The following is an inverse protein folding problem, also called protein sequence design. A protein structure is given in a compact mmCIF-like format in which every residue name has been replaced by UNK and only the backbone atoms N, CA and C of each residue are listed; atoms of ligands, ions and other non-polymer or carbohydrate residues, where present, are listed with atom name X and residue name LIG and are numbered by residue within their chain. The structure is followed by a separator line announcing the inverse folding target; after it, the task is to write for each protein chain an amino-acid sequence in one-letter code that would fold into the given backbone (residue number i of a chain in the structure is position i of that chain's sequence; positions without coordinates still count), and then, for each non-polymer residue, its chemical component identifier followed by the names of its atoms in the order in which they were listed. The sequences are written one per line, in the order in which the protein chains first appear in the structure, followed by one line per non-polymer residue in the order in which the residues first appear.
data_IF_911649484133
#
_entry.id   IF_911649484133
#
_cell.length_a   1.000
_cell.length_b   1.000
_cell.length_c   1.000
_cell.angle_alpha   90.00
_cell.angle_beta   90.00
_cell.angle_gamma   90.00
#
_symmetry.space_group_name_H-M   'P 1'
#
loop_
_entity.id
_entity.type
_entity.pdbx_description
1 polymer ?
#
# COMPACT_ATOMS: atom_id res chain seq x y z
N UNK A 1 -11.16 -0.05 40.93
CA UNK A 1 -9.56 -0.47 40.78
C UNK A 1 -9.53 0.11 39.69
N UNK A 2 -8.44 1.14 40.00
CA UNK A 2 -8.00 2.19 38.34
C UNK A 2 -7.14 1.08 37.64
N UNK A 3 -7.48 0.94 35.88
CA UNK A 3 -6.63 0.39 35.15
C UNK A 3 -4.97 1.14 35.19
N UNK A 4 -4.39 0.91 35.60
CA UNK A 4 -3.02 0.58 35.71
C UNK A 4 -2.17 0.34 34.42
N UNK A 5 -2.68 -0.44 33.57
CA UNK A 5 -2.03 -0.72 32.43
C UNK A 5 -2.95 -0.61 31.31
N UNK A 6 -2.83 -0.02 29.79
CA UNK A 6 -3.70 0.38 29.50
C UNK A 6 -3.69 -0.80 28.33
N UNK A 7 -4.14 -0.52 26.46
CA UNK A 7 -3.85 -1.87 25.91
C UNK A 7 -2.89 -2.25 25.63
N UNK A 8 -2.72 -3.88 25.51
CA UNK A 8 -2.20 -4.53 25.63
C UNK A 8 -2.30 -5.26 23.71
N UNK A 9 -1.19 -5.03 23.18
CA UNK A 9 -1.35 -5.81 22.01
C UNK A 9 -0.38 -7.06 21.57
N UNK A 10 -0.72 -7.89 21.48
CA UNK A 10 0.15 -8.83 21.11
C UNK A 10 0.60 -9.66 19.67
N UNK A 11 1.58 -9.45 19.18
CA UNK A 11 1.79 -10.23 17.55
C UNK A 11 2.44 -11.54 17.86
N UNK A 12 1.58 -12.58 17.13
CA UNK A 12 1.21 -14.23 17.02
C UNK A 12 2.50 -14.47 16.38
N UNK A 13 3.20 -15.33 16.19
CA UNK A 13 3.45 -16.01 15.20
C UNK A 13 3.23 -17.46 14.61
N UNK A 14 2.86 -17.11 13.65
CA UNK A 14 1.47 -18.11 13.05
C UNK A 14 2.92 -19.10 11.92
N UNK A 15 2.35 -20.08 11.34
CA UNK A 15 2.90 -20.68 10.59
C UNK A 15 2.93 -20.14 8.94
N UNK A 16 3.23 -20.71 8.00
CA UNK A 16 3.37 -19.93 6.23
C UNK A 16 2.06 -20.59 5.95
N UNK A 17 0.99 -19.35 5.55
CA UNK A 17 -0.12 -19.52 5.27
C UNK A 17 0.03 -19.78 3.41
N UNK A 18 -1.24 -21.10 3.70
CA UNK A 18 -0.58 -21.61 1.95
C UNK A 18 -1.92 -21.35 1.81
N UNK A 19 -2.64 -21.44 0.38
CA UNK A 19 -3.54 -21.53 -0.22
C UNK A 19 -4.38 -22.91 -0.08
N UNK A 20 -5.54 -23.06 0.35
CA UNK A 20 -6.47 -24.08 0.81
C UNK A 20 -6.57 -24.78 2.70
N UNK A 21 -5.30 -23.69 3.23
CA UNK A 21 -5.26 -23.88 4.54
C UNK A 21 -6.46 -23.76 5.14
N UNK A 22 -6.62 -24.21 6.48
CA UNK A 22 -7.75 -24.04 7.70
C UNK A 22 -7.02 -22.96 8.22
N UNK A 23 -7.57 -21.84 7.37
CA UNK A 23 -6.98 -20.36 8.62
C UNK A 23 -7.42 -20.37 9.77
N UNK A 24 -8.86 -20.37 10.06
CA UNK A 24 -9.76 -20.54 11.16
C UNK A 24 -8.94 -21.54 12.75
N UNK A 25 -8.78 -22.89 11.96
CA UNK A 25 -7.86 -23.87 12.78
C UNK A 25 -6.61 -23.61 13.29
N UNK A 26 -6.24 -22.84 12.32
CA UNK A 26 -4.26 -22.55 12.84
C UNK A 26 -4.32 -20.85 13.49
N UNK A 27 -5.35 -20.22 12.97
CA UNK A 27 -5.52 -19.43 13.96
C UNK A 27 -6.48 -19.33 15.50
N UNK A 28 -6.80 -20.65 16.12
CA UNK A 28 -7.40 -20.81 17.37
C UNK A 28 -6.05 -21.82 18.02
N UNK A 29 -5.46 -22.45 17.26
CA UNK A 29 -4.46 -22.91 17.72
C UNK A 29 -3.18 -22.44 17.94
N UNK A 30 -2.59 -21.41 17.34
CA UNK A 30 -1.51 -20.39 17.43
C UNK A 30 -1.90 -19.56 18.94
N UNK A 31 -3.52 -19.20 19.36
CA UNK A 31 -4.07 -18.24 19.66
C UNK A 31 -3.58 -19.31 21.40
N UNK A 32 -4.22 -19.82 21.32
CA UNK A 32 -4.36 -21.09 22.30
C UNK A 32 -2.82 -21.39 23.16
N UNK A 33 -1.71 -21.98 22.04
CA UNK A 33 -0.89 -22.17 22.09
C UNK A 33 0.13 -21.22 22.74
N UNK A 34 -0.09 -19.70 22.30
CA UNK A 34 0.57 -18.61 22.44
C UNK A 34 0.24 -18.49 23.85
N UNK A 35 -1.54 -18.21 24.86
CA UNK A 35 -1.36 -18.35 25.43
C UNK A 35 -1.11 -19.36 26.65
N UNK A 36 -0.64 -20.78 26.74
CA UNK A 36 -0.59 -21.26 27.55
C UNK A 36 1.21 -21.22 27.54
N UNK A 37 2.12 -21.03 26.30
CA UNK A 37 3.38 -20.87 26.33
C UNK A 37 3.75 -19.43 27.20
N UNK A 38 3.13 -18.65 26.95
CA UNK A 38 3.39 -16.99 27.39
C UNK A 38 3.05 -16.54 28.70
N UNK A 39 1.71 -18.03 29.61
CA UNK A 39 1.35 -17.72 30.97
C UNK A 39 0.21 -16.50 30.95
N UNK A 40 -0.65 -15.69 29.65
CA UNK A 40 -1.88 -15.02 29.57
C UNK A 40 -2.84 -15.57 29.64
N UNK A 41 -4.07 -15.07 29.93
CA UNK A 41 -5.40 -15.71 30.01
C UNK A 41 -6.04 -14.95 28.57
N UNK A 42 -6.87 -15.31 27.84
CA UNK A 42 -7.97 -14.93 26.84
C UNK A 42 -8.63 -14.42 27.77
N UNK A 43 -9.56 -13.24 27.18
CA UNK A 43 -10.50 -12.63 28.21
C UNK A 43 -11.33 -12.10 27.62
N UNK A 44 -12.95 -12.05 28.25
CA UNK A 44 -13.86 -11.71 27.62
C UNK A 44 -13.29 -10.09 26.79
N UNK A 45 -13.68 -9.75 25.59
CA UNK A 45 -13.63 -8.59 24.50
C UNK A 45 -12.39 -8.58 24.01
N UNK A 46 -11.40 -9.71 24.29
CA UNK A 46 -10.37 -9.45 23.36
C UNK A 46 -10.19 -9.45 22.40
N UNK A 47 -10.09 -8.56 21.37
CA UNK A 47 -10.13 -8.37 20.01
C UNK A 47 -9.01 -9.78 18.97
N UNK A 48 -9.12 -10.57 18.31
CA UNK A 48 -8.64 -11.08 17.21
C UNK A 48 -8.42 -10.53 16.17
N UNK A 49 -6.96 -10.04 15.50
CA UNK A 49 -7.09 -9.05 14.16
C UNK A 49 -6.28 -10.16 13.41
N UNK A 50 -6.87 -10.12 12.15
CA UNK A 50 -6.36 -11.11 10.76
C UNK A 50 -5.99 -10.37 9.86
N UNK A 51 -4.87 -10.32 9.05
CA UNK A 51 -5.18 -9.23 7.83
C UNK A 51 -5.66 -9.51 6.75
N UNK A 52 -5.90 -9.48 5.93
CA UNK A 52 -7.06 -9.37 4.66
C UNK A 52 -6.18 -10.36 3.83
N UNK A 53 -4.81 -10.20 3.41
CA UNK A 53 -3.89 -10.84 2.81
C UNK A 53 -3.78 -12.54 3.26
N UNK A 54 -3.98 -12.59 4.69
CA UNK A 54 -3.63 -13.85 5.32
C UNK A 54 -5.16 -14.19 4.61
N UNK A 55 -6.38 -13.98 4.73
CA UNK A 55 -7.42 -14.20 4.18
C UNK A 55 -7.78 -15.08 2.93
N UNK A 56 -7.09 -13.82 1.96
CA UNK A 56 -6.78 -14.03 0.78
C UNK A 56 -6.05 -15.10 0.35
N UNK A 57 -5.05 -15.25 0.91
CA UNK A 57 -3.85 -16.24 0.40
C UNK A 57 -4.27 -17.50 0.86
N UNK A 58 -5.28 -18.25 2.03
CA UNK A 58 -5.83 -19.66 2.38
C UNK A 58 -6.72 -19.45 1.55
N UNK A 59 -7.24 -18.69 0.81
CA UNK A 59 -8.53 -18.62 -0.02
C UNK A 59 -8.07 -18.88 -1.67
N UNK A 60 -6.95 -18.74 -1.82
CA UNK A 60 -6.66 -18.79 -3.18
C UNK A 60 -6.91 -17.46 -4.05
N UNK A 61 -7.39 -16.24 -3.39
CA UNK A 61 -8.02 -15.26 -3.93
C UNK A 61 -6.61 -14.15 -4.34
N UNK A 62 -6.48 -14.28 -5.51
CA UNK A 62 -5.41 -13.81 -6.52
C UNK A 62 -6.14 -13.13 -7.24
N UNK A 63 -5.36 -11.99 -8.54
CA UNK A 63 -5.44 -11.58 -9.09
C UNK A 63 -4.48 -11.34 -10.25
N UNK A 64 -4.12 -11.22 -11.52
CA UNK A 64 -3.13 -10.88 -12.04
C UNK A 64 -3.25 -9.55 -12.93
N UNK A 65 -2.18 -8.94 -13.33
CA UNK A 65 -2.07 -7.74 -14.35
C UNK A 65 -3.17 -8.13 -15.10
N UNK A 66 -3.72 -8.87 -16.10
CA UNK A 66 -4.75 -8.80 -17.16
C UNK A 66 -6.34 -9.23 -16.52
N UNK A 67 -6.66 -9.55 -15.40
CA UNK A 67 -7.51 -9.70 -15.11
C UNK A 67 -7.96 -8.42 -14.14
N UNK A 68 -6.92 -7.26 -13.81
CA UNK A 68 -7.26 -5.71 -13.23
C UNK A 68 -7.72 -4.99 -14.85
N UNK A 69 -6.77 -5.25 -15.73
CA UNK A 69 -6.93 -4.25 -16.80
C UNK A 69 -8.25 -4.76 -17.49
N UNK A 70 -8.97 -6.16 -17.18
CA UNK A 70 -10.17 -6.37 -17.86
C UNK A 70 -11.16 -5.63 -17.00
N UNK A 71 -10.68 -5.67 -15.73
CA UNK A 71 -12.26 -5.16 -14.81
C UNK A 71 -11.71 -3.80 -14.83
N UNK A 72 -11.06 -3.03 -14.90
CA UNK A 72 -10.38 -1.85 -15.32
C UNK A 72 -11.68 -1.05 -16.86
N UNK A 73 -11.33 -1.74 -17.94
CA UNK A 73 -11.78 -1.60 -18.85
C UNK A 73 -13.26 -1.77 -19.22
N UNK A 74 -13.66 -2.85 -18.32
CA UNK A 74 -15.16 -3.33 -18.06
C UNK A 74 -16.35 -1.63 -17.29
N UNK A 75 -15.45 -1.04 -16.12
CA UNK A 75 -15.44 -0.50 -15.22
C UNK A 75 -15.72 0.91 -16.21
N UNK A 76 -14.70 1.21 -16.45
CA UNK A 76 -14.46 2.73 -17.31
C UNK A 76 -14.55 2.79 -18.63
N UNK A 77 -15.34 1.82 -19.26
CA UNK A 77 -15.63 1.76 -20.94
C UNK A 77 -14.65 2.54 -21.98
N UNK A 78 -13.80 2.92 -21.56
CA UNK A 78 -12.70 3.53 -22.43
C UNK A 78 -12.74 5.03 -22.22
N UNK A 79 -12.84 5.30 -20.64
CA UNK A 79 -12.78 6.67 -20.50
C UNK A 79 -11.49 6.91 -19.49
N UNK A 80 -11.21 8.14 -19.30
CA UNK A 80 -9.75 8.78 -18.61
C UNK A 80 -9.83 7.97 -17.04
N UNK A 81 -8.82 7.82 -16.37
CA UNK A 81 -8.94 7.27 -15.24
C UNK A 81 -8.19 7.95 -14.44
N UNK A 82 -8.75 8.69 -13.38
CA UNK A 82 -7.87 9.56 -12.10
C UNK A 82 -7.18 8.34 -11.48
N UNK A 83 -6.09 8.63 -10.61
CA UNK A 83 -5.64 8.03 -9.66
C UNK A 83 -4.56 8.66 -8.72
N UNK A 84 -5.80 9.03 -7.64
CA UNK A 84 -5.35 9.91 -6.57
C UNK A 84 -4.58 9.28 -5.63
N UNK A 85 -3.44 9.69 -5.51
CA UNK A 85 -2.42 9.80 -3.70
C UNK A 85 -1.84 8.51 -3.88
N UNK A 86 -1.43 7.75 -4.64
CA UNK A 86 -0.80 6.36 -4.90
C UNK A 86 0.47 6.71 -4.05
N UNK A 87 0.59 5.38 -3.40
CA UNK A 87 1.77 5.14 -2.63
C UNK A 87 3.05 4.75 -3.73
N UNK A 88 4.43 5.34 -3.46
CA UNK A 88 5.16 5.04 -4.24
C UNK A 88 6.08 3.31 -4.01
N UNK A 89 5.41 2.57 -4.66
CA UNK A 89 6.10 1.43 -4.44
C UNK A 89 5.97 0.19 -5.63
N UNK A 90 7.30 -0.42 -5.90
CA UNK A 90 7.72 -0.99 -7.24
C UNK A 90 6.69 -2.57 -6.61
N UNK A 91 6.53 -2.88 -5.36
CA UNK A 91 5.71 -4.40 -5.41
C UNK A 91 4.41 -4.26 -5.35
N UNK A 92 3.57 -3.19 -4.84
CA UNK A 92 2.29 -2.88 -4.66
C UNK A 92 1.49 -2.21 -5.99
N UNK A 93 1.92 -1.06 -5.68
CA UNK A 93 1.39 -0.13 -6.37
C UNK A 93 1.11 0.03 -8.33
N UNK A 94 3.00 -0.17 -8.36
CA UNK A 94 3.49 -0.39 -9.79
C UNK A 94 2.79 -1.75 -10.62
N UNK A 95 2.67 -2.84 -10.02
CA UNK A 95 1.71 -3.68 -10.35
C UNK A 95 0.09 -3.39 -11.12
N UNK A 96 -0.32 -2.84 -9.74
CA UNK A 96 -1.81 -2.42 -9.94
C UNK A 96 -1.80 -1.28 -11.32
N UNK A 97 -0.62 -0.36 -11.16
CA UNK A 97 -0.59 0.63 -12.30
C UNK A 97 -0.62 -0.04 -14.12
N UNK A 98 0.43 -1.10 -13.74
CA UNK A 98 0.38 -1.91 -15.30
C UNK A 98 -0.94 -2.34 -15.22
N UNK A 99 -1.92 -2.59 -14.42
CA UNK A 99 -3.19 -3.35 -14.55
C UNK A 99 -4.05 -1.96 -15.35
N UNK A 100 -3.69 -1.10 -15.08
CA UNK A 100 -5.03 0.40 -15.05
C UNK A 100 -4.53 1.15 -16.33
N UNK A 101 -2.79 0.74 -16.94
CA UNK A 101 -2.39 1.02 -18.20
C UNK A 101 -3.05 0.34 -19.42
N UNK A 102 -2.97 -0.95 -18.80
CA UNK A 102 -3.68 -1.96 -20.10
C UNK A 102 -4.95 -1.67 -20.24
N UNK A 103 -6.16 -1.41 -19.13
CA UNK A 103 -7.22 -1.15 -18.91
C UNK A 103 -7.69 0.09 -19.38
N UNK A 104 -7.29 1.00 -19.40
CA UNK A 104 -7.67 2.43 -19.45
C UNK A 104 -6.95 3.06 -20.55
N UNK A 105 -7.89 4.05 -21.33
CA UNK A 105 -7.67 4.43 -22.65
C UNK A 105 -6.35 5.92 -22.07
N UNK A 106 -6.74 6.39 -21.00
CA UNK A 106 -5.93 7.60 -20.83
C UNK A 106 -5.78 7.41 -19.21
N UNK A 107 -4.65 7.71 -18.46
CA UNK A 107 -4.63 7.51 -16.88
C UNK A 107 -3.94 9.16 -16.75
N UNK A 108 -4.66 9.85 -15.58
CA UNK A 108 -3.95 11.26 -14.72
C UNK A 108 -3.73 10.49 -13.37
N UNK A 109 -2.29 10.78 -12.80
CA UNK A 109 -2.11 10.18 -11.91
C UNK A 109 -1.46 11.29 -11.05
N UNK A 110 -2.50 11.69 -9.43
CA UNK A 110 -1.88 12.79 -9.28
C UNK A 110 -1.43 12.47 -7.57
N UNK A 111 -0.28 12.67 -7.43
CA UNK A 111 0.64 12.36 -6.69
C UNK A 111 0.69 13.66 -5.15
N UNK A 112 0.23 13.19 -4.28
CA UNK A 112 0.22 13.77 -2.78
C UNK A 112 1.71 14.41 -2.47
N UNK A 113 2.01 14.67 -1.44
CA UNK A 113 3.49 14.95 -0.87
C UNK A 113 4.29 13.34 -1.28
N UNK A 114 4.78 13.28 -2.53
CA UNK A 114 5.09 11.53 -2.71
C UNK A 114 6.34 11.02 -1.97
N UNK A 115 5.68 10.00 -1.42
CA UNK A 115 6.31 9.44 -0.38
C UNK A 115 5.47 7.32 -0.27
N UNK A 116 6.64 6.39 0.07
CA UNK A 116 6.25 5.23 0.18
C UNK A 116 5.82 4.96 1.62
N UNK A 117 5.39 3.79 1.70
CA UNK A 117 4.35 3.07 2.69
C UNK A 117 4.78 3.05 3.65
N UNK A 118 5.83 3.86 4.01
CA UNK A 118 6.69 3.94 5.33
C UNK A 118 6.75 5.34 5.76
N UNK A 119 6.30 6.07 4.85
CA UNK A 119 6.84 7.56 5.03
C UNK A 119 8.23 7.86 4.48
N UNK A 120 8.89 7.53 3.59
CA UNK A 120 10.32 8.09 3.27
C UNK A 120 9.41 8.93 1.77
N UNK A 121 9.86 9.93 1.58
CA UNK A 121 9.45 10.87 0.76
C UNK A 121 10.64 11.50 -0.79
N UNK A 122 10.07 11.93 -1.68
CA UNK A 122 11.29 12.08 -2.68
C UNK A 122 11.56 13.45 -2.31
N UNK A 123 10.78 14.19 -1.67
CA UNK A 123 11.73 15.61 -1.10
C UNK A 123 11.39 15.77 0.43
N UNK A 124 12.72 16.29 0.63
CA UNK A 124 12.60 16.77 2.12
C UNK A 124 11.80 17.73 2.77
N UNK A 125 11.57 18.02 3.98
CA UNK A 125 10.84 18.78 4.53
C UNK A 125 11.63 20.33 4.05
N UNK A 126 12.59 20.48 4.49
CA UNK A 126 13.09 21.45 4.29
C UNK A 126 13.51 22.11 2.25
N UNK A 127 13.39 21.38 1.55
CA UNK A 127 13.28 21.11 0.40
C UNK A 127 12.02 22.00 -0.23
N UNK A 128 11.06 21.43 0.32
CA UNK A 128 9.62 21.60 0.10
C UNK A 128 9.46 23.27 0.65
N UNK A 129 9.84 23.80 2.22
CA UNK A 129 9.76 25.35 2.87
C UNK A 129 10.40 25.89 2.03
N UNK A 130 11.85 25.78 1.88
CA UNK A 130 12.62 26.55 0.64
C UNK A 130 11.98 26.71 -0.73
N UNK A 131 11.42 26.05 -0.98
CA UNK A 131 10.59 26.04 -2.36
C UNK A 131 8.91 27.09 -2.60
N UNK A 132 8.47 27.80 -0.97
CA UNK A 132 7.56 27.96 -1.29
C UNK A 132 6.56 27.60 -1.68
N UNK A 133 6.09 26.25 -1.83
CA UNK A 133 4.82 25.62 -2.24
C UNK A 133 4.41 25.10 -1.05
N UNK A 134 3.08 25.68 -1.26
CA UNK A 134 1.84 24.65 -0.36
C UNK A 134 1.41 23.49 -0.68
N UNK A 135 1.72 22.55 0.05
CA UNK A 135 0.92 20.96 -0.16
C UNK A 135 -0.05 20.75 -0.49
N UNK A 136 -0.84 21.84 0.44
CA UNK A 136 -2.08 21.45 0.63
C UNK A 136 -2.97 22.38 -0.34
N UNK A 137 -2.52 23.47 -1.30
CA UNK A 137 -3.13 24.16 -2.40
C UNK A 137 -2.88 24.28 -3.36
N UNK A 138 -1.51 24.17 -3.52
CA UNK A 138 -0.48 23.97 -4.84
C UNK A 138 -0.48 22.74 -5.30
N UNK A 139 -0.86 22.76 -6.64
CA UNK A 139 -0.24 21.60 -7.36
C UNK A 139 0.10 21.80 -8.61
N UNK A 140 1.30 21.30 -8.75
CA UNK A 140 2.55 21.31 -9.91
C UNK A 140 2.25 20.14 -10.96
N UNK A 141 2.26 20.60 -12.55
CA UNK A 141 2.79 19.54 -13.23
C UNK A 141 3.80 19.09 -13.12
N UNK A 142 4.31 17.50 -13.77
CA UNK A 142 5.27 16.94 -13.90
C UNK A 142 6.58 18.00 -14.05
N UNK A 143 6.17 19.00 -14.81
CA UNK A 143 7.76 19.59 -15.78
C UNK A 143 7.92 20.95 -14.36
N UNK A 144 6.94 21.75 -13.87
CA UNK A 144 7.19 22.50 -12.89
C UNK A 144 7.72 21.59 -11.75
N UNK A 145 7.13 20.54 -11.58
CA UNK A 145 7.90 19.45 -9.97
C UNK A 145 9.59 19.73 -10.65
N UNK A 146 9.71 19.21 -11.86
CA UNK A 146 10.99 19.09 -12.55
C UNK A 146 11.91 20.44 -12.39
N UNK A 147 11.01 21.55 -12.52
CA UNK A 147 11.87 22.84 -12.58
C UNK A 147 12.42 23.43 -11.15
N UNK A 148 11.47 22.76 -10.03
CA UNK A 148 11.45 23.32 -9.06
C UNK A 148 12.53 22.39 -8.19
N UNK A 149 12.44 21.07 -7.91
CA UNK A 149 13.11 20.20 -7.11
C UNK A 149 14.06 19.13 -7.94
N UNK A 150 14.24 19.35 -9.34
CA UNK A 150 15.31 18.86 -10.55
C UNK A 150 14.57 17.00 -10.09
N UNK A 151 15.89 16.53 -10.79
CA UNK A 151 15.33 14.80 -10.94
C UNK A 151 15.35 14.51 -9.51
N UNK A 152 14.17 13.49 -9.06
CA UNK A 152 14.26 13.20 -7.45
C UNK A 152 14.50 11.56 -7.82
N UNK A 153 14.99 10.61 -6.45
CA UNK A 153 15.12 9.56 -6.46
C UNK A 153 14.77 9.16 -5.14
N UNK A 154 13.91 7.92 -4.48
CA UNK A 154 13.58 7.81 -3.56
C UNK A 154 15.16 6.87 -2.66
N UNK A 155 14.79 7.66 -1.54
CA UNK A 155 16.37 8.09 -0.70
C UNK A 155 16.74 6.52 -0.13
N UNK A 156 16.00 5.46 -0.57
CA UNK A 156 16.94 3.85 -0.51
C UNK A 156 17.21 3.20 -1.55
N UNK A 157 15.90 3.24 -2.16
CA UNK A 157 16.17 2.26 -3.57
C UNK A 157 16.62 3.12 -4.82
N UNK A 158 16.86 4.54 -4.93
CA UNK A 158 17.52 5.03 -6.48
C UNK A 158 16.33 5.04 -6.93
N UNK A 159 15.26 4.53 -7.27
CA UNK A 159 14.34 4.78 -8.19
C UNK A 159 13.70 6.31 -8.47
N UNK A 160 13.87 6.23 -9.29
CA UNK A 160 13.09 7.68 -9.77
C UNK A 160 11.38 7.17 -9.70
N UNK A 161 10.24 7.30 -9.22
CA UNK A 161 9.16 6.93 -9.44
C UNK A 161 8.14 7.49 -10.00
N UNK A 162 8.83 8.75 -10.59
CA UNK A 162 8.38 9.74 -11.53
C UNK A 162 7.92 9.51 -12.85
N UNK A 163 9.48 9.27 -13.13
CA UNK A 163 10.01 8.41 -14.62
C UNK A 163 9.25 6.75 -14.51
N UNK A 164 9.34 5.97 -13.66
CA UNK A 164 9.06 4.64 -13.63
C UNK A 164 7.52 5.07 -14.27
N UNK A 165 6.74 5.58 -13.20
CA UNK A 165 5.05 5.40 -13.56
C UNK A 165 4.60 6.12 -14.87
N UNK A 166 5.62 7.26 -15.24
CA UNK A 166 5.56 7.68 -16.58
C UNK A 166 5.62 6.40 -17.68
N UNK A 167 6.60 5.95 -17.88
CA UNK A 167 7.22 5.00 -18.28
C UNK A 167 6.12 3.50 -18.48
N UNK A 168 5.52 3.14 -17.46
CA UNK A 168 4.05 2.19 -16.99
C UNK A 168 2.86 2.64 -17.90
N UNK A 169 2.61 4.12 -17.66
CA UNK A 169 1.60 4.63 -18.75
C UNK A 169 1.20 5.08 -20.20
N UNK A 170 2.82 4.97 -20.54
CA UNK A 170 3.70 5.21 -21.80
C UNK A 170 3.23 4.04 -22.58
N UNK A 171 3.71 2.60 -22.07
CA UNK A 171 3.12 1.02 -22.44
C UNK A 171 1.79 0.75 -22.71
#
# INVERSE_FOLDING_TARGET
MERSVGTVVRGLRAPIIKEGDDLVQIVVDSIINAAENEGYDIQDRDIIAITESIVARAQGNYANIDDIATDIKEKFQDETVGVLFPILSRNRFMNLLKGFARGAKEIVIQLSYPADEVGNHLITLDQLDESGINPWSDTLTEEQFLETFGETSHPFTGVDYIALYNEIVAD
#
